data_IF_662700249720
#
_entry.id   IF_662700249720
#
_cell.length_a   1.000
_cell.length_b   1.000
_cell.length_c   1.000
_cell.angle_alpha   90.00
_cell.angle_beta   90.00
_cell.angle_gamma   90.00
#
_symmetry.space_group_name_H-M   'P 1'
#
loop_
_entity.id
_entity.type
_entity.pdbx_description
1 polymer ?
#
# COMPACT_ATOMS: atom_id res chain seq x y z
N UNK A 1 -18.54 4.34 -13.27
CA UNK A 1 -18.00 4.05 -12.14
C UNK A 1 -17.33 5.26 -11.58
N UNK A 2 -17.24 5.07 -9.92
CA UNK A 2 -16.71 6.16 -9.34
C UNK A 2 -15.19 6.37 -9.79
N UNK A 3 -14.39 7.25 -9.34
CA UNK A 3 -12.92 7.86 -9.07
C UNK A 3 -12.76 8.07 -7.68
N UNK A 4 -11.46 7.28 -6.89
CA UNK A 4 -11.52 7.96 -6.04
C UNK A 4 -9.56 8.40 -5.98
N UNK A 5 -8.96 9.11 -5.61
CA UNK A 5 -8.01 9.11 -5.45
C UNK A 5 -7.21 9.06 -4.23
N UNK A 6 -6.22 8.14 -4.02
CA UNK A 6 -5.73 7.85 -2.32
C UNK A 6 -3.93 7.91 -2.79
N UNK A 7 -3.57 9.28 -1.35
CA UNK A 7 -2.20 9.27 -1.52
C UNK A 7 -1.85 8.72 -0.14
N UNK A 8 -0.89 7.86 -0.29
CA UNK A 8 -0.35 7.42 0.64
C UNK A 8 1.03 7.14 1.65
N UNK A 9 1.42 7.55 2.60
CA UNK A 9 2.40 7.80 2.92
C UNK A 9 3.38 6.62 4.10
N UNK A 10 4.58 5.98 4.55
CA UNK A 10 4.57 5.17 5.68
C UNK A 10 6.13 5.35 5.73
N UNK A 11 6.40 5.45 7.21
CA UNK A 11 7.97 6.33 7.54
C UNK A 11 8.46 4.84 8.95
N UNK A 12 9.60 4.88 9.06
CA UNK A 12 9.75 3.75 10.36
C UNK A 12 10.95 4.90 10.86
N UNK A 13 11.03 4.88 12.32
CA UNK A 13 12.07 5.75 12.92
C UNK A 13 12.96 4.48 13.19
N UNK A 14 14.59 4.56 12.39
CA UNK A 14 15.03 3.22 12.53
C UNK A 14 14.35 2.34 11.61
N UNK A 15 15.15 0.93 11.00
CA UNK A 15 14.59 0.52 9.75
C UNK A 15 15.52 -0.70 10.18
N UNK A 16 14.51 -1.81 10.94
CA UNK A 16 13.52 -1.94 11.96
C UNK A 16 13.33 -0.80 13.01
N UNK A 17 12.23 -0.38 13.04
CA UNK A 17 11.69 0.35 14.61
C UNK A 17 10.20 0.84 14.24
N UNK A 18 9.82 1.73 15.46
CA UNK A 18 8.47 2.11 15.54
C UNK A 18 8.29 3.00 14.18
N UNK A 19 7.29 2.71 13.48
CA UNK A 19 6.80 3.33 12.39
C UNK A 19 4.96 3.62 12.40
N UNK A 20 4.67 4.44 11.40
CA UNK A 20 3.88 4.57 10.98
C UNK A 20 3.23 4.52 9.30
N UNK A 21 1.88 4.79 9.04
CA UNK A 21 1.36 4.99 7.84
C UNK A 21 0.02 5.68 7.80
N UNK A 22 -0.29 6.84 6.49
CA UNK A 22 -1.00 7.44 6.82
C UNK A 22 -1.64 7.61 5.33
N UNK A 23 -3.13 7.24 5.03
CA UNK A 23 -3.63 7.15 4.01
C UNK A 23 -4.58 8.65 3.61
N UNK A 24 -4.41 9.36 2.69
CA UNK A 24 -6.03 10.68 1.97
C UNK A 24 -6.19 9.84 1.11
N UNK A 25 -7.94 9.68 1.08
CA UNK A 25 -8.73 9.38 0.58
C UNK A 25 -9.27 10.46 0.05
N UNK A 26 -9.70 10.51 -1.44
CA UNK A 26 -10.55 12.14 -1.89
C UNK A 26 -11.46 11.48 -3.24
N UNK A 27 -12.65 11.87 -3.10
CA UNK A 27 -13.58 11.57 -3.70
C UNK A 27 -15.04 13.04 -4.50
N UNK A 28 -14.55 13.41 -5.12
CA UNK A 28 -14.99 15.30 -5.40
C UNK A 28 -14.43 16.04 -4.47
N UNK A 29 -15.00 16.31 -3.81
CA UNK A 29 -15.00 17.85 -2.60
C UNK A 29 -14.82 17.11 -1.36
N UNK A 30 -14.91 15.66 -1.12
CA UNK A 30 -15.08 14.57 0.12
C UNK A 30 -13.65 14.42 0.04
N UNK A 31 -12.88 14.55 1.37
CA UNK A 31 -11.84 13.93 1.68
C UNK A 31 -12.11 13.42 2.94
N UNK A 32 -11.12 11.74 3.33
CA UNK A 32 -10.82 11.39 4.51
C UNK A 32 -9.63 11.13 4.82
N UNK A 33 -8.94 11.38 5.64
CA UNK A 33 -7.96 11.15 6.46
C UNK A 33 -7.82 9.48 7.17
N UNK A 34 -6.35 8.50 7.07
CA UNK A 34 -6.56 7.62 8.10
C UNK A 34 -5.51 7.04 8.47
N UNK A 35 -5.15 6.57 9.20
CA UNK A 35 -3.59 6.62 9.88
C UNK A 35 -3.25 5.59 10.78
N UNK A 36 -2.36 4.37 10.95
CA UNK A 36 -2.02 4.09 12.25
C UNK A 36 -0.64 3.81 12.31
N UNK A 37 -0.36 3.43 13.63
CA UNK A 37 1.38 2.86 13.81
C UNK A 37 1.55 1.37 14.19
N UNK A 38 2.74 0.94 14.43
CA UNK A 38 3.19 -0.01 14.72
C UNK A 38 4.53 0.06 15.72
N UNK A 39 4.62 -0.24 16.44
CA UNK A 39 6.20 -0.19 17.59
C UNK A 39 7.23 -0.63 16.93
N UNK A 40 7.13 -1.85 16.07
CA UNK A 40 8.39 -2.57 15.26
C UNK A 40 7.97 -2.71 14.02
N UNK A 41 8.28 -2.17 13.39
CA UNK A 41 7.68 -2.13 11.46
C UNK A 41 9.54 -2.09 10.66
N UNK A 42 8.90 -1.48 9.47
CA UNK A 42 10.26 -1.22 8.34
C UNK A 42 9.30 -0.48 7.69
N UNK A 43 10.10 0.44 6.76
CA UNK A 43 9.19 1.60 5.71
C UNK A 43 8.48 1.16 4.64
N UNK A 44 9.50 -0.09 4.46
CA UNK A 44 8.61 -1.02 3.23
C UNK A 44 7.07 -1.58 3.63
N UNK A 45 7.23 -2.21 5.00
CA UNK A 45 5.76 -2.51 5.69
C UNK A 45 4.77 -1.11 6.11
N UNK A 46 5.43 0.02 6.47
CA UNK A 46 4.44 0.84 6.50
C UNK A 46 3.86 1.47 5.16
N UNK A 47 4.83 1.53 4.22
CA UNK A 47 4.19 1.99 2.80
C UNK A 47 3.38 0.67 2.13
N UNK A 48 3.20 -0.13 2.14
CA UNK A 48 2.07 -1.36 2.03
C UNK A 48 1.17 -1.07 2.85
N UNK A 49 1.62 -0.79 3.79
CA UNK A 49 0.05 -1.31 4.65
C UNK A 49 -0.57 0.66 4.58
N UNK A 50 0.20 1.07 4.09
CA UNK A 50 -0.81 2.45 4.22
C UNK A 50 -1.44 2.19 2.37
N UNK A 51 -1.08 1.63 1.90
CA UNK A 51 -1.71 1.37 0.35
C UNK A 51 -3.41 0.36 0.52
N UNK A 52 -2.89 -0.89 1.36
CA UNK A 52 -3.32 -2.03 1.89
C UNK A 52 -5.06 -1.11 2.22
N UNK A 53 -4.49 -0.41 3.56
CA UNK A 53 -5.83 0.38 4.53
C UNK A 53 -6.50 1.40 3.75
N UNK A 54 -5.80 2.12 2.71
CA UNK A 54 -6.61 3.29 1.85
C UNK A 54 -7.45 2.61 1.08
N UNK A 55 -6.99 1.07 0.49
CA UNK A 55 -7.99 0.40 -0.39
C UNK A 55 -9.23 -0.29 0.11
N UNK A 56 -8.88 -0.69 1.48
CA UNK A 56 -9.78 -1.46 2.80
C UNK A 56 -10.77 -0.29 2.44
N UNK A 57 -10.79 0.71 2.59
CA UNK A 57 -11.83 1.80 3.27
C UNK A 57 -12.97 1.92 1.48
N UNK A 58 -12.15 1.19 0.60
CA UNK A 58 -13.58 1.78 -0.62
C UNK A 58 -14.43 0.70 -0.34
N UNK A 59 -15.79 0.91 -0.41
CA UNK A 59 -17.13 -0.16 0.08
C UNK A 59 -17.65 -0.51 -1.22
N UNK A 60 -17.51 0.10 -2.19
CA UNK A 60 -17.91 -0.18 -4.02
C UNK A 60 -16.58 -0.30 -4.83
N UNK A 61 -16.98 -1.01 -6.09
CA UNK A 61 -15.86 -1.02 -7.01
C UNK A 61 -15.69 0.39 -7.34
N UNK A 62 -14.67 0.74 -8.14
CA UNK A 62 -14.58 2.65 -8.17
C UNK A 62 -13.07 1.77 -8.44
N UNK A 63 -12.71 3.15 -9.82
CA UNK A 63 -11.03 3.18 -9.75
C UNK A 63 -10.24 4.17 -8.87
N UNK A 64 -9.67 3.79 -8.73
CA UNK A 64 -8.56 3.66 -7.44
C UNK A 64 -7.25 4.28 -7.91
N UNK A 65 -6.92 5.83 -8.16
CA UNK A 65 -5.46 6.60 -8.40
C UNK A 65 -4.76 6.26 -7.19
N UNK A 66 -3.52 5.46 -6.91
CA UNK A 66 -2.91 5.73 -5.83
C UNK A 66 -2.11 6.10 -6.22
N UNK A 67 -1.42 7.10 -5.19
CA UNK A 67 0.06 7.67 -5.19
C UNK A 67 0.90 7.52 -3.96
N UNK A 68 2.03 6.94 -4.51
CA UNK A 68 3.46 6.32 -3.28
C UNK A 68 4.42 7.35 -3.55
N UNK A 69 5.25 7.64 -2.97
CA UNK A 69 6.56 7.70 -2.64
C UNK A 69 7.71 6.67 -3.05
N UNK A 70 7.11 5.53 -2.37
CA UNK A 70 7.60 4.35 -2.15
C UNK A 70 7.94 3.65 -3.85
N UNK A 71 9.20 3.96 -4.00
CA UNK A 71 9.84 3.08 -5.50
C UNK A 71 9.53 1.18 -5.29
N UNK A 72 9.86 0.95 -3.82
CA UNK A 72 9.16 -0.64 -3.48
C UNK A 72 8.20 -0.74 -4.20
N UNK A 73 6.96 -0.11 -3.48
CA UNK A 73 5.61 -0.48 -4.16
C UNK A 73 5.54 -0.11 -5.78
N UNK A 74 5.94 1.18 -5.77
CA UNK A 74 5.43 1.65 -7.10
C UNK A 74 6.00 0.92 -8.17
N UNK A 75 7.10 0.59 -7.80
CA UNK A 75 8.36 -0.45 -8.97
C UNK A 75 7.92 -1.73 -9.18
N UNK A 76 7.07 -2.29 -8.26
CA UNK A 76 6.81 -3.66 -8.05
C UNK A 76 5.52 -3.68 -9.35
N UNK A 77 4.61 -2.81 -9.14
CA UNK A 77 3.52 -2.76 -10.39
C UNK A 77 4.19 -2.33 -11.64
N UNK A 78 4.24 -1.52 -11.66
CA UNK A 78 5.57 -1.21 -12.90
C UNK A 78 6.38 -1.86 -13.80
N UNK A 79 7.08 -2.43 -12.67
CA UNK A 79 8.06 -3.22 -13.70
C UNK A 79 7.83 -4.80 -13.07
N UNK A 80 6.53 -4.87 -13.29
CA UNK A 80 5.94 -6.34 -13.07
C UNK A 80 6.87 -7.48 -12.26
N UNK A 81 7.30 -6.97 -10.70
CA UNK A 81 7.70 -7.95 -10.19
C UNK A 81 6.65 -8.79 -9.60
N UNK A 82 5.40 -9.09 -9.51
CA UNK A 82 4.42 -9.61 -9.40
C UNK A 82 4.52 -10.79 -9.78
N UNK A 83 4.70 -11.10 -11.16
CA UNK A 83 4.16 -11.69 -12.21
C UNK A 83 5.65 -12.83 -11.76
N UNK A 84 6.91 -12.52 -11.55
CA UNK A 84 7.86 -12.85 -11.80
C UNK A 84 7.81 -13.89 -10.34
N UNK A 85 7.47 -13.14 -8.97
CA UNK A 85 7.34 -13.61 -7.89
C UNK A 85 6.37 -14.94 -7.93
N UNK A 86 5.06 -15.01 -8.74
CA UNK A 86 3.64 -15.99 -9.06
C UNK A 86 4.26 -17.24 -9.57
N UNK A 87 5.67 -16.74 -10.84
CA UNK A 87 6.27 -17.68 -10.96
C UNK A 87 7.13 -18.94 -10.25
N UNK A 88 8.04 -18.13 -9.26
CA UNK A 88 8.74 -18.74 -8.38
C UNK A 88 7.73 -19.04 -6.93
N UNK A 89 6.69 -19.06 -7.04
CA UNK A 89 5.74 -19.37 -5.60
C UNK A 89 6.01 -18.89 -5.07
N UNK A 90 6.61 -17.57 -5.47
CA UNK A 90 6.86 -16.54 -4.09
C UNK A 90 8.11 -16.94 -2.86
N UNK A 91 8.68 -17.21 -3.71
CA UNK A 91 10.00 -18.08 -2.58
C UNK A 91 11.44 -16.63 -3.05
N UNK A 92 11.77 -16.36 -2.01
CA UNK A 92 12.23 -15.51 -1.34
C UNK A 92 11.75 -13.74 -1.47
N UNK A 93 10.67 -13.95 -1.41
CA UNK A 93 10.13 -12.25 -1.53
C UNK A 93 9.89 -12.17 -0.10
N UNK A 94 10.20 -10.93 -0.03
CA UNK A 94 10.16 -10.25 1.37
C UNK A 94 8.44 -9.95 1.31
N UNK A 95 7.68 -9.49 2.65
CA UNK A 95 6.41 -8.96 3.02
C UNK A 95 5.42 -9.77 2.03
N UNK A 96 5.24 -11.25 1.94
CA UNK A 96 4.97 -11.76 1.11
C UNK A 96 2.91 -11.56 1.65
N UNK A 97 3.11 -11.72 2.34
CA UNK A 97 1.60 -11.81 3.45
C UNK A 97 1.16 -10.27 2.62
N UNK A 98 2.11 -9.30 2.97
CA UNK A 98 1.44 -7.88 2.81
C UNK A 98 1.24 -7.76 1.12
N UNK A 99 1.96 -8.18 0.37
CA UNK A 99 1.80 -8.10 -0.85
C UNK A 99 0.71 -8.69 -1.21
N UNK A 100 -0.14 -10.47 -0.77
CA UNK A 100 -0.79 -10.62 -0.93
C UNK A 100 -2.11 -10.11 -1.00
N UNK A 101 -2.26 -9.80 0.00
CA UNK A 101 -3.33 -9.07 0.89
C UNK A 101 -3.64 -7.60 -0.44
N UNK A 102 -2.60 -6.75 -0.54
CA UNK A 102 -2.49 -5.87 -1.32
C UNK A 102 -2.87 -6.45 -3.13
N UNK A 103 -2.86 -7.82 -3.58
CA UNK A 103 -3.23 -7.85 -4.79
C UNK A 103 -4.19 -8.31 -4.96
N UNK A 104 -4.73 -8.99 -3.94
CA UNK A 104 -6.17 -9.39 -3.84
C UNK A 104 -6.95 -8.48 -3.77
N UNK A 105 -7.15 -6.86 -3.40
CA UNK A 105 -7.57 -5.69 -3.08
C UNK A 105 -7.26 -4.80 -4.79
N UNK A 106 -6.54 -5.42 -5.38
CA UNK A 106 -6.35 -4.70 -7.17
C UNK A 106 -7.10 -6.00 -7.90
#
# INVERSE_FOLDING_TARGET
MKEVTIYTDGACSGNPGAGGWAAVLIYGSESREISGGCQYTTNNKMELTAVIEGLKRLKEPCVAHVYSDSAYVVNAFLQDWISGWNKRGWRNVKNVELWRELIALT
#
